data_IF_828953563573
#
_entry.id   IF_828953563573
#
_cell.length_a   1.000
_cell.length_b   1.000
_cell.length_c   1.000
_cell.angle_alpha   90.00
_cell.angle_beta   90.00
_cell.angle_gamma   90.00
#
_symmetry.space_group_name_H-M   'P 1'
#
loop_
_entity.id
_entity.type
_entity.pdbx_description
1 polymer ?
#
# COMPACT_ATOMS: atom_id res chain seq x y z
N UNK A 1 -40.54 23.82 22.87
CA UNK A 1 -41.51 23.78 23.29
C UNK A 1 -41.87 22.14 23.19
N UNK A 2 -42.96 21.85 23.69
CA UNK A 2 -43.50 19.99 23.92
C UNK A 2 -44.47 19.70 22.63
N UNK A 3 -44.29 18.11 22.55
CA UNK A 3 -44.94 17.16 21.77
C UNK A 3 -45.33 17.85 21.11
N UNK A 4 -45.84 16.56 19.91
CA UNK A 4 -46.62 15.53 19.62
C UNK A 4 -46.48 14.18 19.27
N UNK A 5 -46.68 13.00 19.87
CA UNK A 5 -46.50 11.53 18.95
C UNK A 5 -47.86 11.37 18.78
N UNK A 6 -47.33 10.06 17.41
CA UNK A 6 -48.49 9.23 16.94
C UNK A 6 -47.91 8.14 16.28
N UNK A 7 -47.98 7.16 17.07
CA UNK A 7 -47.74 5.30 17.22
C UNK A 7 -48.82 5.38 15.86
N UNK A 8 -49.01 5.01 14.73
CA UNK A 8 -49.95 4.24 13.62
C UNK A 8 -49.04 2.86 12.56
N UNK A 9 -49.09 1.74 13.61
CA UNK A 9 -48.92 0.42 13.36
C UNK A 9 -50.06 0.09 12.26
N UNK A 10 -49.40 -0.23 10.85
CA UNK A 10 -50.27 -0.82 10.06
C UNK A 10 -49.18 -1.92 9.70
N UNK A 11 -49.70 -3.14 9.97
CA UNK A 11 -49.33 -4.45 9.66
C UNK A 11 -50.15 -4.35 7.86
N UNK A 12 -49.35 -4.70 6.65
CA UNK A 12 -49.74 -4.93 5.83
C UNK A 12 -48.98 -5.40 4.71
N UNK A 13 -48.71 -6.91 4.64
CA UNK A 13 -47.42 -7.25 3.35
C UNK A 13 -47.91 -6.60 2.09
N UNK A 14 -46.81 -5.96 1.67
CA UNK A 14 -46.75 -5.91 0.27
C UNK A 14 -45.13 -6.06 -0.03
N UNK A 15 -45.11 -7.55 -1.09
CA UNK A 15 -43.39 -7.69 -1.33
C UNK A 15 -43.23 -6.73 -2.32
N UNK A 16 -42.74 -5.84 -1.59
CA UNK A 16 -41.30 -4.80 -2.52
C UNK A 16 -40.30 -5.46 -2.45
N UNK A 17 -40.14 -6.05 -3.64
CA UNK A 17 -38.52 -6.43 -3.77
C UNK A 17 -37.77 -5.27 -3.18
N UNK A 18 -36.24 -5.83 -2.41
CA UNK A 18 -35.45 -4.83 -2.33
C UNK A 18 -35.00 -4.76 -3.59
N UNK A 19 -34.99 -4.16 -4.63
CA UNK A 19 -34.00 -3.39 -6.01
C UNK A 19 -33.04 -3.35 -4.70
N UNK A 20 -32.71 -4.79 -4.92
CA UNK A 20 -30.65 -4.31 -4.84
C UNK A 20 -30.33 -3.02 -5.26
N UNK A 21 -30.04 -1.88 -5.13
CA UNK A 21 -29.61 -0.74 -5.76
C UNK A 21 -27.95 -1.71 -6.10
N UNK A 22 -27.86 -2.20 -7.60
CA UNK A 22 -26.56 -2.64 -8.11
C UNK A 22 -25.58 -1.20 -7.66
N UNK A 23 -24.79 -1.14 -6.40
CA UNK A 23 -23.61 -0.12 -6.42
C UNK A 23 -22.94 -0.78 -7.14
N UNK A 24 -22.78 -0.82 -8.60
CA UNK A 24 -20.95 -1.55 -9.00
C UNK A 24 -20.29 0.06 -8.91
N UNK A 25 -19.63 -0.30 -7.41
CA UNK A 25 -18.13 0.68 -7.05
C UNK A 25 -17.40 -0.39 -7.49
N UNK A 26 -15.92 0.34 -8.46
CA UNK A 26 -14.85 -0.43 -8.19
C UNK A 26 -13.88 1.31 -7.18
N UNK A 27 -13.01 0.17 -6.37
CA UNK A 27 -11.89 1.07 -5.54
C UNK A 27 -11.27 0.51 -6.29
N UNK A 28 -10.39 1.68 -6.69
CA UNK A 28 -8.58 1.73 -6.62
C UNK A 28 -8.06 1.86 -6.08
N UNK A 29 -6.72 1.66 -5.29
CA UNK A 29 -6.30 1.59 -4.05
C UNK A 29 -4.47 1.82 -5.33
N UNK A 30 -3.85 2.89 -5.09
CA UNK A 30 -2.52 2.99 -5.19
C UNK A 30 -1.36 3.48 -4.31
N UNK A 31 -0.88 3.25 -3.59
CA UNK A 31 0.68 3.47 -2.54
C UNK A 31 1.80 3.32 -3.55
N UNK A 32 2.08 4.30 -3.46
CA UNK A 32 3.35 4.95 -3.85
C UNK A 32 4.16 5.13 -2.73
N UNK A 33 5.51 4.59 -2.24
CA UNK A 33 5.92 5.12 -1.61
C UNK A 33 7.63 5.82 -1.89
N UNK A 34 8.22 6.49 -1.58
CA UNK A 34 9.50 7.34 -1.90
C UNK A 34 10.17 7.72 -0.74
N UNK A 35 11.71 7.48 -1.36
CA UNK A 35 12.54 7.92 -0.35
C UNK A 35 13.28 8.93 -0.66
N UNK A 36 13.25 9.86 0.07
CA UNK A 36 13.82 11.39 -0.22
C UNK A 36 15.13 12.08 0.27
N UNK A 37 15.88 12.39 -0.03
CA UNK A 37 16.89 12.99 0.35
C UNK A 37 18.00 12.09 1.09
N UNK A 38 17.89 10.98 1.09
CA UNK A 38 18.66 9.55 1.90
C UNK A 38 19.88 9.24 1.23
N UNK A 39 20.78 8.64 1.83
CA UNK A 39 22.17 8.19 1.40
C UNK A 39 21.95 6.99 0.16
N UNK A 40 22.72 6.98 -0.78
CA UNK A 40 23.04 6.26 -1.78
C UNK A 40 23.98 5.16 -1.13
N UNK A 41 23.10 3.94 -0.67
CA UNK A 41 23.76 2.63 -0.18
C UNK A 41 23.60 1.44 -1.28
N UNK A 42 24.93 0.43 -1.29
CA UNK A 42 24.68 -0.94 -1.99
C UNK A 42 25.05 -1.99 -1.06
N UNK A 43 23.74 -2.58 -0.82
CA UNK A 43 23.75 -3.56 0.16
C UNK A 43 23.91 -5.03 -0.25
N UNK A 44 24.01 -6.19 0.39
CA UNK A 44 23.54 -7.63 -0.28
C UNK A 44 22.47 -7.88 0.27
N UNK A 45 21.89 -9.50 0.52
CA UNK A 45 21.05 -10.05 1.19
C UNK A 45 19.94 -11.03 0.38
N UNK A 46 18.95 -11.52 1.02
CA UNK A 46 18.06 -12.46 0.85
C UNK A 46 16.49 -11.81 0.36
N UNK A 47 16.54 -11.60 -0.85
CA UNK A 47 14.98 -10.97 -0.87
C UNK A 47 13.75 -12.13 -0.33
N UNK A 48 12.64 -11.75 -0.01
CA UNK A 48 12.04 -12.46 0.17
C UNK A 48 11.14 -11.46 0.69
N UNK A 49 9.74 -11.93 0.82
CA UNK A 49 7.86 -11.37 1.42
C UNK A 49 7.96 -11.17 2.49
N UNK A 50 7.68 -10.20 3.77
CA UNK A 50 6.64 -10.05 4.85
C UNK A 50 5.37 -10.27 4.77
N UNK A 51 4.83 -10.56 5.85
CA UNK A 51 3.12 -10.77 5.48
C UNK A 51 2.05 -10.03 5.22
N UNK A 52 3.05 -8.84 4.77
CA UNK A 52 1.84 -7.63 3.98
C UNK A 52 2.36 -7.67 2.78
N UNK A 53 3.18 -8.65 2.36
CA UNK A 53 3.15 -8.82 0.91
C UNK A 53 4.59 -7.65 0.05
N UNK A 54 4.91 -6.93 1.14
CA UNK A 54 6.40 -6.14 0.51
C UNK A 54 7.43 -6.58 0.93
N UNK A 55 8.20 -6.76 -0.42
CA UNK A 55 9.40 -6.97 -0.66
C UNK A 55 10.42 -6.60 0.36
N UNK A 56 11.19 -7.55 0.81
CA UNK A 56 12.62 -7.28 2.36
C UNK A 56 13.54 -7.59 2.03
N UNK A 57 14.91 -7.33 2.51
CA UNK A 57 15.55 -7.76 1.79
C UNK A 57 16.23 -8.16 3.60
N UNK A 58 16.48 -9.58 3.71
CA UNK A 58 17.30 -10.16 4.94
C UNK A 58 18.93 -10.49 4.89
N UNK A 59 19.26 -10.56 6.37
CA UNK A 59 20.70 -11.34 6.43
C UNK A 59 20.61 -12.56 6.22
N UNK A 60 22.25 -13.20 6.52
CA UNK A 60 22.31 -14.88 6.20
C UNK A 60 21.30 -15.65 7.64
N UNK A 61 20.95 -14.73 8.61
CA UNK A 61 20.60 -15.58 9.37
C UNK A 61 18.76 -14.73 9.71
N UNK A 62 18.47 -14.81 8.56
CA UNK A 62 16.79 -14.41 7.96
C UNK A 62 16.85 -12.75 8.96
N UNK A 63 17.13 -12.36 9.77
CA UNK A 63 17.67 -10.65 9.92
C UNK A 63 16.77 -9.37 9.33
N UNK A 64 16.02 -8.71 9.27
CA UNK A 64 15.55 -7.68 8.49
C UNK A 64 16.44 -6.49 8.58
N UNK A 65 16.82 -6.25 6.75
CA UNK A 65 18.15 -5.75 7.00
C UNK A 65 17.01 -4.16 6.55
N UNK A 66 16.33 -4.32 5.19
CA UNK A 66 15.44 -3.19 4.83
C UNK A 66 14.30 -3.66 4.05
N UNK A 67 13.17 -3.18 4.02
CA UNK A 67 11.86 -3.15 3.38
C UNK A 67 12.31 -1.97 1.84
N UNK A 68 12.05 -2.99 1.04
CA UNK A 68 11.99 -2.27 -0.71
C UNK A 68 11.16 -1.49 -1.09
N UNK A 69 11.36 -0.19 -1.35
CA UNK A 69 10.40 0.23 -2.15
C UNK A 69 10.90 0.77 -3.49
N UNK A 70 9.61 0.22 -3.76
CA UNK A 70 9.92 -0.03 -6.04
C UNK A 70 8.59 -0.04 -6.39
N UNK A 71 7.91 0.62 -7.55
CA UNK A 71 7.47 0.11 -8.41
C UNK A 71 7.47 -1.26 -9.10
N UNK A 72 8.62 -1.65 -9.02
CA UNK A 72 9.53 -2.78 -9.95
C UNK A 72 8.39 -4.49 -9.38
N UNK A 73 8.17 -5.31 -10.29
CA UNK A 73 7.92 -6.94 -9.82
C UNK A 73 9.23 -7.66 -9.41
N UNK A 74 9.43 -7.53 -8.21
CA UNK A 74 10.33 -7.85 -7.58
C UNK A 74 10.84 -9.67 -7.34
N UNK A 75 9.19 -10.37 -8.00
CA UNK A 75 9.26 -11.58 -7.78
C UNK A 75 10.28 -12.93 -8.04
N UNK A 76 10.39 -12.42 -9.20
CA UNK A 76 11.82 -13.42 -9.74
C UNK A 76 12.97 -13.56 -9.21
N UNK A 77 13.21 -12.66 -8.13
CA UNK A 77 14.43 -12.43 -7.48
C UNK A 77 13.93 -13.59 -5.91
N UNK A 78 12.99 -13.49 -5.71
CA UNK A 78 12.41 -14.26 -4.19
C UNK A 78 13.33 -15.42 -3.72
N UNK A 79 13.80 -15.53 -2.85
CA UNK A 79 14.44 -16.55 -2.39
C UNK A 79 16.05 -16.91 -3.11
N UNK A 80 16.29 -15.67 -3.84
CA UNK A 80 17.64 -15.55 -3.97
C UNK A 80 18.61 -14.57 -3.38
N UNK A 81 19.93 -14.39 -3.42
CA UNK A 81 20.37 -13.73 -2.95
C UNK A 81 21.00 -12.42 -4.14
N UNK A 82 20.40 -11.20 -3.75
CA UNK A 82 20.53 -10.17 -5.23
C UNK A 82 21.67 -9.21 -3.58
N UNK A 83 22.32 -8.18 -4.66
CA UNK A 83 22.85 -7.19 -4.46
C UNK A 83 21.65 -6.03 -5.00
N UNK A 84 21.24 -4.65 -4.18
CA UNK A 84 20.05 -4.07 -4.17
C UNK A 84 21.53 -2.75 -3.82
N UNK A 85 21.24 -1.64 -4.82
CA UNK A 85 21.32 -0.04 -4.92
C UNK A 85 20.13 0.61 -5.16
N UNK A 86 20.32 1.73 -3.69
CA UNK A 86 19.37 2.21 -3.38
C UNK A 86 19.47 3.64 -2.67
N UNK A 87 18.67 4.18 -2.30
CA UNK A 87 18.50 5.33 -1.50
C UNK A 87 17.75 5.32 -0.12
N UNK A 88 18.86 5.61 1.07
CA UNK A 88 18.39 4.54 2.32
C UNK A 88 17.73 5.44 3.31
N UNK A 89 16.91 5.62 3.85
CA UNK A 89 15.82 6.25 4.61
C UNK A 89 16.32 6.52 6.06
N UNK A 90 17.12 5.58 6.72
CA UNK A 90 17.89 5.50 8.08
C UNK A 90 19.02 6.55 7.74
N UNK A 91 19.21 6.67 6.92
CA UNK A 91 20.69 7.77 7.07
C UNK A 91 20.54 9.05 6.26
N UNK A 92 21.31 10.16 7.27
CA UNK A 92 21.28 11.91 6.58
C UNK A 92 19.77 12.12 7.53
N UNK A 93 19.21 13.30 6.61
CA UNK A 93 18.10 13.97 6.58
C UNK A 93 16.60 13.48 6.13
N UNK A 94 16.76 11.85 6.21
CA UNK A 94 16.11 11.55 4.59
C UNK A 94 14.54 11.36 5.07
N UNK A 95 13.52 11.28 3.98
CA UNK A 95 12.36 11.21 4.35
C UNK A 95 11.66 9.98 3.12
N UNK A 96 10.42 9.81 4.34
CA UNK A 96 9.54 8.37 3.50
C UNK A 96 8.39 9.64 2.88
N UNK A 97 8.41 9.09 1.53
CA UNK A 97 6.95 9.90 1.13
C UNK A 97 6.13 8.49 1.13
N UNK A 98 4.63 8.64 1.49
CA UNK A 98 3.74 7.63 1.39
C UNK A 98 2.41 8.01 0.10
N UNK A 99 2.29 8.31 -1.10
CA UNK A 99 1.44 8.33 -1.63
C UNK A 99 -0.16 7.59 -2.02
N UNK A 100 -1.09 7.80 -0.90
CA UNK A 100 -1.66 6.98 -1.44
C UNK A 100 -3.28 7.77 -2.21
N UNK A 101 -3.60 7.02 -3.13
CA UNK A 101 -4.83 6.92 -4.45
C UNK A 101 -5.36 6.44 -4.18
N UNK A 102 -7.39 6.64 -3.30
CA UNK A 102 -8.07 6.20 -3.67
C UNK A 102 -9.23 6.54 -4.96
N UNK A 103 -9.54 5.63 -5.69
CA UNK A 103 -9.92 5.95 -6.92
C UNK A 103 -11.18 5.61 -6.67
N UNK A 104 -12.54 6.10 -6.49
CA UNK A 104 -13.82 5.12 -6.53
C UNK A 104 -14.57 5.71 -7.99
N UNK A 105 -15.25 4.68 -8.71
CA UNK A 105 -15.64 4.54 -9.83
C UNK A 105 -17.39 3.90 -9.91
N UNK A 106 -18.62 4.13 -10.22
CA UNK A 106 -18.84 3.04 -10.16
C UNK A 106 -20.71 4.40 -10.75
N UNK A 107 -21.58 3.27 -10.51
CA UNK A 107 -22.96 3.65 -10.28
C UNK A 107 -24.12 3.75 -9.29
N UNK A 108 -24.41 4.79 -8.69
CA UNK A 108 -25.43 4.77 -7.86
C UNK A 108 -26.97 5.19 -8.64
N UNK A 109 -27.87 4.26 -8.34
CA UNK A 109 -29.23 4.58 -8.28
C UNK A 109 -29.14 5.13 -9.73
N UNK A 110 -28.55 5.15 -11.06
CA UNK A 110 -28.53 5.27 -12.29
C UNK A 110 -27.70 6.44 -12.72
N UNK A 111 -27.12 7.47 -11.34
CA UNK A 111 -26.01 8.16 -11.65
C UNK A 111 -24.37 7.58 -11.93
N UNK A 112 -23.74 8.12 -12.42
CA UNK A 112 -22.27 7.70 -12.56
C UNK A 112 -21.66 8.58 -11.75
N UNK A 113 -21.02 7.92 -10.62
CA UNK A 113 -19.65 8.41 -10.21
C UNK A 113 -18.69 9.16 -11.00
N UNK A 114 -18.35 10.15 -11.40
CA UNK A 114 -17.00 10.27 -11.83
C UNK A 114 -16.11 9.67 -11.06
N UNK A 115 -14.40 9.16 -11.75
CA UNK A 115 -13.53 9.04 -11.24
C UNK A 115 -13.07 10.00 -10.14
N UNK A 116 -13.27 9.61 -9.23
CA UNK A 116 -13.24 10.87 -7.28
C UNK A 116 -12.06 10.32 -6.86
N UNK A 117 -10.97 10.96 -7.14
CA UNK A 117 -9.39 10.67 -7.27
C UNK A 117 -9.03 11.02 -5.44
N UNK A 118 -9.21 10.52 -4.49
CA UNK A 118 -8.88 11.18 -3.09
C UNK A 118 -7.05 10.94 -3.58
N UNK A 119 -6.43 11.71 -2.98
CA UNK A 119 -4.56 11.80 -2.94
C UNK A 119 -4.61 11.93 -1.79
N UNK A 120 -4.06 11.13 -0.78
CA UNK A 120 -3.69 11.54 0.61
C UNK A 120 -1.62 11.51 0.70
N UNK A 121 -1.14 12.06 0.84
CA UNK A 121 0.01 12.12 1.02
C UNK A 121 0.83 12.38 2.74
N UNK A 122 1.76 11.62 2.63
CA UNK A 122 1.92 11.32 4.32
C UNK A 122 3.72 11.23 4.11
N UNK A 123 4.28 12.21 4.72
CA UNK A 123 5.46 12.25 4.50
C UNK A 123 5.88 11.75 6.46
N UNK A 124 6.88 10.67 6.17
CA UNK A 124 7.30 10.27 7.66
C UNK A 124 8.74 10.62 7.96
N UNK A 125 9.17 11.40 9.10
CA UNK A 125 10.48 11.83 8.86
C UNK A 125 10.90 11.36 10.61
N UNK A 126 12.55 11.28 10.82
CA UNK A 126 12.82 10.54 11.80
C UNK A 126 12.91 8.97 12.19
N UNK A 127 13.33 8.73 12.80
CA UNK A 127 13.69 7.17 13.52
C UNK A 127 12.28 6.48 13.23
N UNK A 128 12.50 5.68 12.22
CA UNK A 128 11.35 5.10 11.51
C UNK A 128 12.04 3.57 12.01
N UNK A 129 10.66 3.01 12.83
CA UNK A 129 11.23 1.90 13.47
C UNK A 129 11.49 0.57 12.23
N UNK A 130 11.02 0.49 10.95
CA UNK A 130 11.21 0.07 9.91
C UNK A 130 12.39 0.75 8.87
N UNK A 131 13.59 0.24 8.36
CA UNK A 131 14.93 0.69 7.40
C UNK A 131 13.99 0.39 5.99
N UNK A 132 13.71 1.83 5.42
CA UNK A 132 13.17 1.72 4.06
C UNK A 132 14.47 2.14 3.11
N UNK A 133 14.36 1.23 2.06
CA UNK A 133 15.11 1.72 0.64
C UNK A 133 14.56 1.67 -0.42
N UNK A 134 14.76 2.90 -1.55
CA UNK A 134 14.26 3.10 -2.49
C UNK A 134 14.92 2.35 -3.26
N UNK A 135 14.62 1.11 -4.11
CA UNK A 135 14.99 0.36 -5.11
C UNK A 135 15.58 1.22 -6.06
N UNK A 136 16.90 1.41 -6.59
CA UNK A 136 17.56 1.64 -8.10
C UNK A 136 17.78 0.61 -8.83
N UNK A 137 18.68 -0.18 -8.15
CA UNK A 137 18.69 -1.49 -9.15
C UNK A 137 18.68 -2.93 -8.14
N UNK A 138 18.25 -3.77 -9.00
CA UNK A 138 18.59 -5.19 -8.01
C UNK A 138 19.54 -6.19 -9.45
N UNK A 139 20.47 -6.77 -8.69
CA UNK A 139 21.54 -7.46 -9.19
C UNK A 139 21.14 -9.24 -8.52
N UNK A 140 20.68 -10.37 -9.39
CA UNK A 140 21.15 -11.72 -8.70
C UNK A 140 22.71 -11.67 -8.27
N UNK A 141 23.01 -12.31 -7.23
CA UNK A 141 24.10 -12.60 -6.80
C UNK A 141 24.93 -14.38 -6.76
N UNK A 142 23.63 -14.46 -6.08
CA UNK A 142 23.35 -16.05 -6.32
C UNK A 142 21.76 -16.72 -6.60
N UNK A 143 21.92 -17.64 -7.02
CA UNK A 143 20.26 -18.75 -6.72
C UNK A 143 19.55 -19.05 -5.38
N UNK A 144 20.47 -18.90 -4.75
CA UNK A 144 19.73 -19.01 -3.65
C UNK A 144 20.08 -18.23 -2.32
N UNK A 145 19.29 -18.66 -1.33
CA UNK A 145 19.68 -17.54 0.33
C UNK A 145 20.54 -18.35 1.16
N UNK A 146 20.29 -19.91 0.90
CA UNK A 146 21.78 -21.05 1.32
C UNK A 146 23.00 -21.15 0.38
#
# INVERSE_FOLDING_TARGET
MKLIGASLAIAGCCAIGAAAQEIKTTTKEKTKVEVKDGKDIKINGCLTRNLEGAYIVTNDVGALKYVLVTDDNLSKYLGRRIEVKGVAADRGDAKVKIESQVGTTGEIAGRKLDDQKTKTTTTLEGDLDLRYLGVRSVKKIANSCM
#
